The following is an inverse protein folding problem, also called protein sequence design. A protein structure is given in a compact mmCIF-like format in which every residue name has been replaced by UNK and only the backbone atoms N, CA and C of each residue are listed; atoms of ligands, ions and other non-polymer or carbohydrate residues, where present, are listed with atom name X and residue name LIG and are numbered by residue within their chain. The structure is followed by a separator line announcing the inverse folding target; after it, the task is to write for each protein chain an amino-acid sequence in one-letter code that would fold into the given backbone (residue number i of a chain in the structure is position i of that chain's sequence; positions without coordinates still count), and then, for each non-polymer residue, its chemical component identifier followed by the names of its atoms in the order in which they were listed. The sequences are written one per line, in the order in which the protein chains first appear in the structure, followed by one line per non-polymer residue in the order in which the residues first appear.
data_IF_910882276861
#
_entry.id   IF_910882276861
#
_cell.length_a   1.000
_cell.length_b   1.000
_cell.length_c   1.000
_cell.angle_alpha   90.00
_cell.angle_beta   90.00
_cell.angle_gamma   90.00
#
_symmetry.space_group_name_H-M   'P 1'
#
loop_
_entity.id
_entity.type
_entity.pdbx_description
1 polymer ?
#
# COMPACT_ATOMS: atom_id res chain seq x y z
N UNK A 1 -1.20 -10.16 9.50
CA UNK A 1 -2.33 -9.87 9.81
C UNK A 1 -3.56 -11.00 9.47
N UNK A 2 -4.84 -10.55 10.60
CA UNK A 2 -6.03 -11.33 10.02
C UNK A 2 -6.64 -10.39 9.37
N UNK A 3 -7.96 -10.73 8.10
CA UNK A 3 -8.57 -10.02 7.39
C UNK A 3 -9.39 -8.65 8.40
N UNK A 4 -9.30 -7.95 7.47
CA UNK A 4 -10.30 -6.81 8.04
C UNK A 4 -11.66 -7.27 7.96
N UNK A 5 -12.66 -6.80 9.07
CA UNK A 5 -14.02 -6.96 8.93
C UNK A 5 -14.44 -6.92 7.82
N UNK A 6 -15.25 -7.26 7.28
CA UNK A 6 -16.04 -6.96 6.05
C UNK A 6 -16.89 -5.73 5.97
N UNK A 7 -16.46 -5.17 4.66
CA UNK A 7 -17.05 -3.75 4.26
C UNK A 7 -18.43 -3.58 4.45
N UNK A 8 -19.51 -4.75 4.28
CA UNK A 8 -20.67 -4.55 4.34
C UNK A 8 -21.32 -4.75 5.79
N UNK A 9 -20.24 -5.04 6.62
CA UNK A 9 -20.41 -4.49 8.23
C UNK A 9 -19.91 -3.40 8.56
N UNK A 10 -19.56 -2.67 8.12
CA UNK A 10 -18.73 -1.67 7.96
C UNK A 10 -19.74 -0.30 7.41
N UNK A 11 -20.34 -0.81 6.71
CA UNK A 11 -21.51 0.01 6.08
C UNK A 11 -22.71 0.32 7.21
N UNK A 12 -23.24 -1.25 7.17
CA UNK A 12 -24.22 -1.30 8.29
C UNK A 12 -23.88 -0.62 9.70
N UNK A 13 -22.92 -0.87 10.25
CA UNK A 13 -22.37 0.21 11.13
C UNK A 13 -22.11 1.74 10.91
N UNK A 14 -21.93 1.99 10.08
CA UNK A 14 -22.36 3.69 9.81
C UNK A 14 -23.44 4.08 9.49
N UNK A 15 -24.21 3.16 8.60
CA UNK A 15 -25.79 3.91 8.70
C UNK A 15 -26.48 3.60 9.95
N UNK A 16 -25.84 2.85 11.10
CA UNK A 16 -26.74 2.75 12.89
C UNK A 16 -25.92 4.23 13.30
N UNK A 17 -24.97 4.73 12.81
CA UNK A 17 -24.66 5.89 13.45
C UNK A 17 -25.34 7.13 12.99
N UNK A 18 -25.41 7.21 11.65
CA UNK A 18 -26.23 8.11 10.52
C UNK A 18 -27.62 8.28 11.38
N UNK A 19 -27.77 7.26 11.78
CA UNK A 19 -30.06 6.82 12.04
C UNK A 19 -29.34 7.34 13.70
N UNK A 20 -27.90 8.07 14.17
CA UNK A 20 -28.34 8.37 15.67
C UNK A 20 -27.62 7.74 16.70
N UNK A 21 -27.30 6.22 16.53
CA UNK A 21 -26.32 5.20 17.46
C UNK A 21 -24.94 5.69 17.51
N UNK A 22 -25.23 5.67 19.07
CA UNK A 22 -23.52 6.03 19.48
C UNK A 22 -22.74 4.88 19.12
N UNK A 23 -21.36 5.21 18.95
CA UNK A 23 -20.44 4.00 18.14
C UNK A 23 -20.72 2.29 19.12
N UNK A 24 -21.07 2.55 20.42
CA UNK A 24 -21.17 1.19 21.54
C UNK A 24 -22.45 0.75 21.12
N UNK A 25 -23.62 1.40 20.90
CA UNK A 25 -24.82 0.89 20.56
C UNK A 25 -24.83 0.37 19.18
N UNK A 26 -24.13 0.86 18.08
CA UNK A 26 -24.38 0.50 16.93
C UNK A 26 -23.16 -1.22 16.86
N UNK A 27 -22.70 -1.42 17.89
CA UNK A 27 -21.74 -2.00 17.98
C UNK A 27 -22.11 -3.53 18.36
N UNK A 28 -22.85 -3.16 19.55
CA UNK A 28 -23.48 -4.26 20.41
C UNK A 28 -24.87 -4.76 19.12
N UNK A 29 -25.78 -3.99 18.49
CA UNK A 29 -26.80 -4.33 17.91
C UNK A 29 -26.24 -5.07 16.24
N UNK A 30 -24.65 -5.04 16.26
CA UNK A 30 -23.79 -5.78 15.23
C UNK A 30 -23.11 -6.90 15.61
N UNK A 31 -23.66 -7.38 16.97
CA UNK A 31 -23.10 -8.20 17.69
C UNK A 31 -21.11 -8.01 17.77
N UNK A 32 -20.89 -6.81 17.38
CA UNK A 32 -19.39 -6.45 18.34
C UNK A 32 -18.56 -6.02 19.40
N UNK A 33 -17.73 -6.53 19.11
CA UNK A 33 -17.01 -5.98 20.76
C UNK A 33 -16.80 -4.62 20.56
N UNK A 34 -17.33 -3.98 22.28
CA UNK A 34 -17.69 -2.46 22.38
C UNK A 34 -16.11 -1.50 21.49
N UNK A 35 -14.68 -2.51 21.90
CA UNK A 35 -13.65 -1.68 21.29
C UNK A 35 -13.68 -1.78 19.93
N UNK A 36 -14.36 -2.33 19.10
CA UNK A 36 -14.31 -2.24 17.69
C UNK A 36 -15.53 -0.77 17.52
N UNK A 37 -16.52 -1.04 18.08
CA UNK A 37 -17.57 0.41 18.15
C UNK A 37 -16.80 1.45 18.18
N UNK A 38 -16.18 1.92 19.66
CA UNK A 38 -15.32 3.02 20.01
C UNK A 38 -14.54 3.32 18.73
N UNK A 39 -13.75 2.25 17.94
CA UNK A 39 -12.86 2.77 17.07
C UNK A 39 -13.65 3.41 15.58
N UNK A 40 -14.46 2.39 15.05
CA UNK A 40 -15.27 2.68 14.00
C UNK A 40 -15.88 4.05 14.14
N UNK A 41 -16.83 4.50 15.39
CA UNK A 41 -17.18 5.44 15.73
C UNK A 41 -16.09 7.11 15.43
N UNK A 42 -14.63 6.66 15.99
CA UNK A 42 -14.06 7.43 16.13
C UNK A 42 -13.63 7.68 14.31
N UNK A 43 -13.57 7.02 14.08
CA UNK A 43 -12.71 6.43 12.29
C UNK A 43 -14.18 7.43 12.04
N UNK A 44 -15.06 7.32 11.75
CA UNK A 44 -16.28 8.09 10.70
C UNK A 44 -16.21 9.46 11.63
N UNK A 45 -16.31 9.77 12.99
CA UNK A 45 -16.27 11.00 13.14
C UNK A 45 -14.86 11.94 12.53
N UNK A 46 -13.59 11.10 12.45
CA UNK A 46 -12.26 12.21 11.31
C UNK A 46 -12.48 12.03 10.47
N UNK A 47 -13.41 10.90 9.58
CA UNK A 47 -12.88 10.64 7.86
C UNK A 47 -14.07 10.29 7.38
N UNK A 48 -15.40 10.69 7.82
CA UNK A 48 -17.27 10.39 7.25
C UNK A 48 -17.13 8.68 7.31
N UNK A 49 -16.53 8.07 7.05
CA UNK A 49 -16.56 6.90 6.93
C UNK A 49 -16.08 5.59 8.52
N UNK A 50 -16.13 4.53 8.12
CA UNK A 50 -15.74 3.22 8.42
C UNK A 50 -14.78 2.53 7.82
N UNK A 51 -14.22 2.88 6.84
CA UNK A 51 -13.51 2.10 5.65
C UNK A 51 -11.96 1.52 6.70
N UNK A 52 -11.65 0.38 6.03
CA UNK A 52 -10.58 -0.50 6.74
C UNK A 52 -9.57 0.44 6.41
N UNK A 53 -8.35 0.56 7.13
CA UNK A 53 -7.16 0.95 6.99
C UNK A 53 -6.59 0.01 5.60
N UNK A 54 -5.79 0.59 4.64
CA UNK A 54 -4.81 -0.49 3.82
C UNK A 54 -4.23 -1.37 4.59
N UNK A 55 -4.33 -2.52 4.09
CA UNK A 55 -3.76 -3.63 5.23
C UNK A 55 -2.86 -4.30 3.83
N UNK A 56 -1.41 -4.77 4.64
CA UNK A 56 -0.21 -5.56 4.26
C UNK A 56 1.24 -4.54 3.85
N UNK A 57 2.32 -4.64 3.18
CA UNK A 57 3.03 -3.54 3.02
C UNK A 57 2.49 -2.14 2.28
N UNK A 58 2.77 -1.43 3.01
CA UNK A 58 2.77 0.10 2.28
C UNK A 58 3.08 -0.04 0.79
N UNK A 59 1.83 0.58 0.12
CA UNK A 59 2.01 1.03 -1.35
C UNK A 59 3.43 1.80 -0.85
N UNK A 60 4.49 1.31 -1.46
CA UNK A 60 5.76 2.22 -1.79
C UNK A 60 6.63 2.18 -2.71
N UNK A 61 7.25 3.55 -3.17
CA UNK A 61 8.04 3.19 -4.28
C UNK A 61 9.58 2.36 -3.44
N UNK A 62 9.67 1.75 -4.40
CA UNK A 62 10.42 0.20 -3.96
C UNK A 62 12.21 1.51 -4.03
N UNK A 63 13.08 0.54 -3.62
CA UNK A 63 14.27 1.31 -3.32
C UNK A 63 15.01 1.57 -4.54
N UNK A 64 14.81 0.92 -5.88
CA UNK A 64 14.91 1.40 -7.25
C UNK A 64 14.06 2.49 -7.52
N UNK A 65 12.87 2.93 -7.03
CA UNK A 65 11.84 4.14 -7.36
C UNK A 65 12.44 5.56 -7.83
N UNK A 66 13.33 6.16 -6.81
CA UNK A 66 13.96 7.17 -7.18
C UNK A 66 14.81 7.48 -8.23
N UNK A 67 15.29 5.83 -8.77
CA UNK A 67 16.59 5.71 -9.38
C UNK A 67 15.90 5.38 -11.14
N UNK A 68 14.11 5.12 -10.94
CA UNK A 68 13.84 4.95 -12.76
C UNK A 68 14.24 5.22 -13.44
N UNK A 69 14.21 7.28 -13.87
CA UNK A 69 14.90 7.39 -14.90
C UNK A 69 16.33 7.14 -15.24
N UNK A 70 17.24 7.17 -14.21
CA UNK A 70 18.91 6.81 -14.36
C UNK A 70 18.63 5.22 -14.96
N UNK A 71 17.81 4.46 -14.68
CA UNK A 71 17.86 3.21 -15.61
C UNK A 71 17.46 2.85 -16.60
N UNK A 72 16.57 3.68 -16.76
CA UNK A 72 15.90 3.92 -18.27
C UNK A 72 16.89 4.67 -19.26
N UNK A 73 17.30 5.83 -18.45
CA UNK A 73 18.61 6.61 -19.77
C UNK A 73 19.89 5.44 -19.59
N UNK A 74 19.91 4.41 -19.26
CA UNK A 74 21.27 4.00 -19.29
C UNK A 74 20.79 2.60 -20.51
N UNK A 75 19.21 1.92 -20.00
CA UNK A 75 18.89 1.12 -21.16
C UNK A 75 18.61 1.83 -22.27
N UNK A 76 18.42 3.09 -22.47
CA UNK A 76 18.18 3.81 -23.69
C UNK A 76 19.18 4.20 -25.05
N UNK A 77 20.34 4.24 -23.87
CA UNK A 77 21.90 4.52 -24.09
C UNK A 77 22.41 3.31 -24.70
N UNK A 78 22.45 1.81 -24.27
CA UNK A 78 23.29 1.22 -24.23
C UNK A 78 22.05 -0.46 -24.05
N UNK A 79 20.84 -0.96 -24.91
CA UNK A 79 20.13 -1.86 -25.01
C UNK A 79 20.70 -3.02 -24.78
N UNK A 80 21.35 -3.54 -24.98
CA UNK A 80 22.36 -4.46 -24.44
C UNK A 80 22.91 -5.04 -23.32
N UNK A 81 23.01 -3.70 -22.36
CA UNK A 81 23.29 -3.79 -21.26
C UNK A 81 23.28 -4.80 -19.99
N UNK A 82 23.67 -5.69 -19.46
CA UNK A 82 23.28 -6.84 -18.62
C UNK A 82 22.70 -6.39 -17.14
N UNK A 83 22.05 -7.06 -16.57
CA UNK A 83 21.17 -6.71 -15.64
C UNK A 83 22.37 -6.62 -14.10
N UNK A 84 23.50 -7.31 -14.21
CA UNK A 84 24.76 -7.24 -13.47
C UNK A 84 25.07 -5.93 -13.53
N UNK A 85 25.32 -5.19 -14.87
CA UNK A 85 26.12 -4.07 -15.31
C UNK A 85 25.33 -2.71 -14.34
N UNK A 86 24.14 -3.06 -15.53
CA UNK A 86 22.87 -1.91 -14.42
C UNK A 86 23.00 -2.25 -13.21
N UNK A 87 23.08 -2.95 -11.96
CA UNK A 87 23.55 -3.16 -10.75
C UNK A 87 24.79 -2.62 -10.30
N UNK A 88 25.81 -3.08 -10.83
CA UNK A 88 27.26 -1.74 -11.09
C UNK A 88 27.10 -0.25 -11.08
N UNK A 89 26.84 0.40 -12.42
CA UNK A 89 26.45 1.21 -12.56
C UNK A 89 25.40 2.12 -11.71
N UNK A 90 23.98 1.81 -11.13
CA UNK A 90 23.58 1.79 -10.06
C UNK A 90 24.34 2.08 -8.67
N UNK A 91 24.61 0.90 -8.02
CA UNK A 91 25.91 1.21 -6.99
C UNK A 91 26.79 2.51 -7.16
N UNK A 92 27.50 2.67 -8.15
CA UNK A 92 28.57 3.42 -8.35
C UNK A 92 27.90 4.59 -8.58
N UNK A 93 26.79 4.79 -9.40
CA UNK A 93 25.97 6.38 -9.34
C UNK A 93 25.61 7.29 -8.35
N UNK A 94 25.09 6.31 -7.29
CA UNK A 94 24.02 6.60 -6.04
C UNK A 94 24.47 5.76 -4.92
N UNK A 95 25.07 4.58 -4.85
CA UNK A 95 25.70 3.88 -3.64
C UNK A 95 24.51 3.08 -3.41
N UNK A 96 23.49 2.75 -4.24
CA UNK A 96 22.10 1.70 -3.47
C UNK A 96 22.40 0.38 -4.55
N UNK A 97 22.80 -0.42 -3.67
CA UNK A 97 23.31 -1.54 -3.31
C UNK A 97 21.73 -2.37 -4.26
N UNK A 98 22.00 -2.81 -5.24
CA UNK A 98 20.33 -3.47 -5.72
C UNK A 98 20.85 -5.21 -6.67
N UNK A 99 20.05 -6.49 -6.09
CA UNK A 99 20.45 -7.65 -6.84
C UNK A 99 20.12 -7.41 -8.22
N UNK A 100 20.70 -8.01 -9.17
CA UNK A 100 19.99 -7.96 -10.82
C UNK A 100 18.64 -8.03 -10.70
N UNK A 101 18.35 -9.26 -9.89
CA UNK A 101 16.71 -9.67 -10.31
C UNK A 101 15.97 -8.87 -10.00
N UNK A 102 16.48 -8.11 -8.73
CA UNK A 102 15.12 -6.74 -8.54
C UNK A 102 15.12 -5.71 -9.13
N UNK A 103 16.20 -5.03 -10.09
CA UNK A 103 16.38 -4.70 -11.23
C UNK A 103 15.09 -4.98 -12.15
N UNK A 104 15.58 -6.54 -12.90
CA UNK A 104 14.87 -7.19 -13.74
C UNK A 104 13.62 -6.89 -13.60
N UNK A 105 12.98 -7.55 -12.50
CA UNK A 105 11.68 -7.20 -11.98
C UNK A 105 10.96 -5.50 -11.76
N UNK A 106 12.11 -5.01 -11.90
CA UNK A 106 11.68 -3.65 -11.40
C UNK A 106 11.30 -2.95 -13.21
N UNK A 107 12.15 -3.35 -13.77
CA UNK A 107 11.99 -2.58 -15.11
C UNK A 107 11.12 -3.38 -15.99
N UNK A 108 10.35 -4.81 -16.02
CA UNK A 108 9.38 -5.33 -16.14
C UNK A 108 8.40 -4.95 -15.71
N UNK A 109 8.30 -4.33 -14.61
CA UNK A 109 7.19 -3.25 -14.13
C UNK A 109 6.85 -2.34 -14.61
N UNK A 110 7.84 -1.36 -15.44
CA UNK A 110 7.84 -0.49 -16.31
C UNK A 110 7.70 -0.61 -17.66
N UNK A 111 7.35 -1.86 -18.27
CA UNK A 111 6.87 -2.38 -19.88
C UNK A 111 8.04 -2.81 -20.47
N UNK A 112 9.83 -2.96 -19.77
CA UNK A 112 10.95 -3.62 -20.37
C UNK A 112 10.59 -5.04 -20.39
N UNK A 113 11.19 -5.87 -21.79
CA UNK A 113 10.89 -7.23 -21.74
C UNK A 113 12.17 -7.70 -22.18
#
# INVERSE_FOLDING_TARGET
MSAPLPDALRARFQKLVEEGLSGRAAALRLKLTLATGARWGRAIRRTGQARAAPQGRPGGKGKLDPHRTFLIELIDQDGDMTMPELAGALADATGVQAHPDAIGRFLRKLGFT
#
